data_IF_743303614025
#
_entry.id   IF_743303614025
#
_cell.length_a   1.000
_cell.length_b   1.000
_cell.length_c   1.000
_cell.angle_alpha   90.00
_cell.angle_beta   90.00
_cell.angle_gamma   90.00
#
_symmetry.space_group_name_H-M   'P 1'
#
loop_
_entity.id
_entity.type
_entity.pdbx_description
1 polymer ?
#
# COMPACT_ATOMS: atom_id res chain seq x y z
N UNK A 1 26.02 -3.74 -5.78
CA UNK A 1 25.83 -3.27 -6.74
C UNK A 1 24.44 -3.34 -7.09
N UNK A 2 23.85 -2.05 -7.11
CA UNK A 2 21.88 -2.32 -7.39
C UNK A 2 22.05 -1.31 -8.35
N UNK A 3 21.31 -1.98 -9.56
CA UNK A 3 21.23 -1.69 -10.69
C UNK A 3 19.68 -1.21 -10.83
N UNK A 4 19.50 0.15 -10.42
CA UNK A 4 17.72 0.64 -10.57
C UNK A 4 17.62 1.05 -12.26
N UNK A 5 16.64 -0.04 -12.48
CA UNK A 5 15.76 -0.11 -14.17
C UNK A 5 15.02 0.70 -13.86
N UNK A 6 14.95 1.91 -14.51
CA UNK A 6 13.99 2.75 -14.66
C UNK A 6 13.03 2.21 -15.71
N UNK A 7 11.73 1.67 -15.53
CA UNK A 7 10.95 1.30 -16.62
C UNK A 7 9.99 2.32 -16.79
N UNK A 8 10.64 3.23 -18.12
CA UNK A 8 9.60 4.65 -18.29
C UNK A 8 8.72 3.59 -19.57
N UNK A 9 7.16 3.88 -18.68
CA UNK A 9 5.81 3.54 -19.68
C UNK A 9 6.11 4.63 -20.52
N UNK A 10 6.22 4.29 -22.01
CA UNK A 10 6.14 5.41 -22.74
C UNK A 10 4.41 5.89 -23.45
N UNK A 11 3.74 7.05 -22.77
CA UNK A 11 2.65 7.49 -23.51
C UNK A 11 2.83 7.49 -25.15
N UNK A 12 1.67 7.29 -25.58
CA UNK A 12 1.46 7.03 -27.31
C UNK A 12 1.72 8.20 -27.90
N UNK A 13 2.17 9.29 -27.08
CA UNK A 13 2.22 10.91 -27.77
C UNK A 13 3.60 10.71 -28.80
N UNK A 14 4.71 9.72 -28.94
CA UNK A 14 5.69 10.09 -29.30
C UNK A 14 6.49 8.98 -30.25
N UNK A 15 5.46 7.55 -30.50
CA UNK A 15 5.73 6.84 -31.31
C UNK A 15 5.10 7.03 -33.04
N UNK A 16 5.66 8.31 -33.11
CA UNK A 16 5.78 8.80 -34.91
C UNK A 16 6.31 8.22 -35.56
N UNK A 17 6.22 7.20 -36.39
CA UNK A 17 6.93 6.45 -37.30
C UNK A 17 8.39 5.76 -37.37
N UNK A 18 7.95 4.66 -37.90
CA UNK A 18 9.02 3.91 -38.55
C UNK A 18 10.04 2.92 -37.97
N UNK A 19 9.77 1.73 -37.32
CA UNK A 19 10.51 0.60 -37.54
C UNK A 19 9.79 -0.86 -37.90
N UNK A 20 10.42 -1.44 -39.21
CA UNK A 20 9.58 -2.64 -39.30
C UNK A 20 10.41 -3.72 -38.45
N UNK A 21 10.37 -3.93 -37.19
CA UNK A 21 11.03 -5.08 -36.42
C UNK A 21 9.99 -5.86 -36.06
N UNK A 22 10.91 -7.45 -36.24
CA UNK A 22 9.41 -8.42 -35.50
C UNK A 22 9.57 -8.15 -33.90
N UNK A 23 8.59 -7.58 -33.20
CA UNK A 23 8.52 -7.23 -31.88
C UNK A 23 8.48 -8.70 -30.83
N UNK A 24 8.29 -9.30 -30.16
CA UNK A 24 8.18 -10.40 -29.34
C UNK A 24 7.73 -9.89 -28.16
N UNK A 25 6.49 -10.24 -27.86
CA UNK A 25 5.94 -9.74 -26.38
C UNK A 25 5.90 -8.60 -26.15
N UNK A 26 5.50 -7.41 -26.72
CA UNK A 26 5.35 -6.18 -26.00
C UNK A 26 3.98 -5.91 -25.72
N UNK A 27 3.19 -6.51 -24.45
CA UNK A 27 2.08 -6.01 -23.95
C UNK A 27 1.07 -4.86 -24.33
N UNK A 28 0.62 -4.54 -25.10
CA UNK A 28 0.28 -3.03 -25.54
C UNK A 28 -1.16 -2.80 -24.41
N UNK A 29 -1.04 -1.77 -24.07
CA UNK A 29 -1.74 -0.72 -22.84
C UNK A 29 -2.66 0.43 -24.00
N UNK A 30 -4.10 -0.19 -24.16
CA UNK A 30 -4.65 1.23 -24.75
C UNK A 30 -5.89 1.68 -23.94
N UNK A 31 -5.17 3.14 -23.36
CA UNK A 31 -6.38 3.82 -22.90
C UNK A 31 -7.66 4.65 -23.44
N UNK A 32 -8.60 3.94 -23.50
CA UNK A 32 -9.92 4.81 -24.33
C UNK A 32 -10.05 6.30 -24.01
N UNK A 33 -10.27 7.23 -24.71
CA UNK A 33 -11.12 8.54 -23.78
C UNK A 33 -11.87 8.72 -23.39
N UNK A 34 -13.02 7.92 -23.08
CA UNK A 34 -14.29 8.64 -22.39
C UNK A 34 -15.33 7.19 -21.72
N UNK A 35 -14.29 7.00 -20.82
CA UNK A 35 -15.49 5.88 -19.36
C UNK A 35 -14.93 6.56 -18.01
N UNK A 36 -15.81 6.36 -17.24
CA UNK A 36 -15.71 6.40 -15.36
C UNK A 36 -14.25 6.04 -15.37
N UNK A 37 -13.97 6.62 -13.43
CA UNK A 37 -12.43 5.99 -13.47
C UNK A 37 -12.34 4.69 -12.49
N UNK A 38 -12.52 4.04 -13.66
CA UNK A 38 -11.67 2.08 -13.11
C UNK A 38 -10.14 2.59 -13.25
N UNK A 39 -9.52 1.84 -11.99
CA UNK A 39 -8.48 1.58 -11.69
C UNK A 39 -8.54 0.02 -12.17
N UNK A 40 -7.56 0.02 -13.23
CA UNK A 40 -7.45 -1.01 -13.90
C UNK A 40 -5.83 -1.94 -13.78
N UNK A 41 -6.52 -3.39 -12.79
CA UNK A 41 -4.91 -4.09 -12.91
C UNK A 41 -4.41 -4.63 -14.59
N UNK A 42 -2.71 -4.03 -14.56
CA UNK A 42 -2.50 -4.59 -15.49
C UNK A 42 -1.84 -6.14 -15.28
N UNK A 43 -2.39 -7.03 -15.59
CA UNK A 43 -1.46 -8.28 -15.60
C UNK A 43 -0.26 -8.17 -16.47
N UNK A 44 0.82 -8.90 -14.91
CA UNK A 44 1.96 -9.34 -15.61
C UNK A 44 2.84 -8.65 -16.79
N UNK A 45 3.65 -7.36 -16.70
CA UNK A 45 5.32 -6.86 -17.22
C UNK A 45 6.11 -8.15 -16.45
N UNK A 46 6.69 -9.26 -17.13
CA UNK A 46 7.97 -10.09 -16.37
C UNK A 46 9.15 -9.24 -16.57
N UNK A 47 9.87 -8.50 -15.46
CA UNK A 47 10.75 -8.19 -15.73
C UNK A 47 12.33 -9.15 -15.03
N UNK A 48 13.11 -9.75 -15.63
CA UNK A 48 13.95 -10.90 -15.24
C UNK A 48 13.09 -11.38 -14.62
N UNK A 49 12.11 -12.05 -14.91
CA UNK A 49 12.14 -13.59 -13.93
C UNK A 49 10.86 -12.87 -12.39
N UNK A 50 10.64 -11.61 -12.41
CA UNK A 50 9.65 -11.47 -11.30
C UNK A 50 8.51 -10.74 -12.24
N UNK A 51 7.52 -11.04 -11.67
CA UNK A 51 5.72 -10.38 -11.76
C UNK A 51 5.76 -9.18 -11.19
N UNK A 52 6.02 -8.49 -11.85
CA UNK A 52 5.36 -6.76 -11.64
C UNK A 52 3.79 -6.70 -11.69
N UNK A 53 3.07 -6.00 -11.62
CA UNK A 53 1.61 -5.46 -11.52
C UNK A 53 1.81 -3.90 -11.18
N UNK A 54 1.50 -2.77 -12.37
CA UNK A 54 0.88 -1.71 -12.46
C UNK A 54 0.27 -0.82 -11.90
N UNK A 55 -0.17 -0.15 -11.34
CA UNK A 55 -1.69 0.61 -10.88
C UNK A 55 -1.47 1.84 -11.10
N UNK A 56 -2.28 2.42 -12.66
CA UNK A 56 -1.78 3.34 -13.25
C UNK A 56 -3.21 4.05 -13.17
N UNK A 57 -3.61 5.35 -11.95
CA UNK A 57 -4.24 6.42 -12.17
C UNK A 57 -4.40 6.85 -13.40
N UNK A 58 -5.23 7.56 -13.76
CA UNK A 58 -5.69 8.09 -15.44
C UNK A 58 -4.97 9.65 -15.39
N UNK A 59 -4.54 10.43 -14.20
CA UNK A 59 -4.56 11.43 -14.03
C UNK A 59 -2.65 12.22 -13.97
N UNK A 60 -1.92 11.20 -13.94
CA UNK A 60 -0.14 11.65 -13.45
C UNK A 60 0.26 11.91 -14.99
N UNK A 61 1.05 12.62 -15.58
CA UNK A 61 1.49 12.17 -16.58
C UNK A 61 3.19 12.06 -15.80
N UNK A 62 3.82 11.77 -14.84
CA UNK A 62 5.07 11.26 -14.22
C UNK A 62 4.87 10.25 -13.87
N UNK A 63 5.67 8.81 -14.31
CA UNK A 63 5.45 7.39 -14.51
C UNK A 63 7.16 7.19 -14.02
N UNK A 64 6.68 6.40 -12.76
CA UNK A 64 7.95 5.73 -12.84
C UNK A 64 7.30 4.37 -11.99
N UNK A 65 7.40 3.29 -12.23
CA UNK A 65 6.73 2.22 -11.38
C UNK A 65 8.23 1.48 -11.06
N UNK A 66 7.99 1.41 -9.67
CA UNK A 66 9.35 1.21 -8.88
C UNK A 66 9.26 -0.63 -8.74
N UNK A 67 10.06 -1.06 -9.57
CA UNK A 67 10.24 -2.14 -8.91
C UNK A 67 10.46 -3.18 -7.72
N UNK A 68 10.06 -3.74 -7.05
CA UNK A 68 10.17 -4.91 -5.73
C UNK A 68 10.96 -5.73 -6.41
N UNK A 69 11.84 -6.04 -5.71
CA UNK A 69 12.81 -7.38 -5.52
C UNK A 69 11.91 -8.32 -4.75
N UNK A 70 11.90 -9.50 -5.03
CA UNK A 70 11.19 -10.77 -4.48
C UNK A 70 12.25 -10.77 -3.28
N UNK A 71 11.37 -10.51 -2.04
CA UNK A 71 11.64 -10.45 -0.76
C UNK A 71 11.51 -11.72 -0.32
N UNK A 72 12.76 -12.28 0.29
CA UNK A 72 12.45 -13.58 1.26
C UNK A 72 12.23 -13.54 2.42
N UNK A 73 11.62 -14.37 3.40
CA UNK A 73 11.48 -14.11 4.48
C UNK A 73 10.06 -14.64 5.15
N UNK A 74 10.16 -15.02 6.45
CA UNK A 74 8.70 -16.32 6.68
C UNK A 74 7.68 -14.49 6.97
N UNK A 75 6.42 -14.66 6.88
CA UNK A 75 5.53 -13.61 7.15
C UNK A 75 4.21 -14.64 7.57
N UNK A 76 4.06 -14.08 8.91
CA UNK A 76 3.23 -14.38 9.68
C UNK A 76 1.35 -13.75 8.91
N UNK A 77 1.28 -14.26 8.27
CA UNK A 77 -0.07 -14.06 7.38
C UNK A 77 -1.45 -13.71 8.22
N UNK A 78 -1.24 -14.22 10.05
CA UNK A 78 -2.03 -14.42 10.39
C UNK A 78 -2.33 -13.22 11.55
N UNK A 79 -1.14 -12.79 11.59
CA UNK A 79 -0.46 -11.19 12.31
C UNK A 79 -1.04 -9.74 11.32
N UNK A 80 -1.83 -9.22 12.25
CA UNK A 80 -1.99 -8.14 12.20
C UNK A 80 -1.31 -6.83 12.96
N UNK A 81 -0.77 -6.30 13.56
CA UNK A 81 -0.45 -5.11 13.93
C UNK A 81 -1.23 -3.77 13.63
N UNK A 82 -1.13 -3.34 15.00
CA UNK A 82 -1.96 -1.95 14.45
C UNK A 82 -1.26 -1.09 15.56
N UNK A 83 -0.43 -0.06 14.52
CA UNK A 83 0.13 1.09 14.98
C UNK A 83 -0.63 2.56 14.81
N UNK A 84 -0.43 3.15 16.13
CA UNK A 84 -0.79 4.72 16.25
C UNK A 84 -0.13 5.37 16.73
N UNK A 85 -0.10 6.90 16.48
CA UNK A 85 0.53 7.85 17.40
C UNK A 85 -0.32 8.25 18.35
N UNK A 86 0.48 8.64 19.07
CA UNK A 86 0.11 8.82 20.73
C UNK A 86 -1.16 9.84 20.58
N UNK A 87 -1.82 11.19 19.74
CA UNK A 87 -2.88 11.40 20.01
C UNK A 87 -3.99 11.09 19.68
N UNK A 88 -5.07 11.59 20.21
CA UNK A 88 -6.33 10.59 20.81
C UNK A 88 -7.06 10.61 19.20
N UNK A 89 -6.98 11.35 18.31
CA UNK A 89 -7.73 11.08 17.39
C UNK A 89 -7.18 9.83 16.26
N UNK A 90 -5.98 9.41 16.07
CA UNK A 90 -5.14 8.73 15.74
C UNK A 90 -5.51 6.97 16.75
N UNK A 91 -5.10 6.70 18.11
CA UNK A 91 -5.83 5.85 18.79
C UNK A 91 -7.04 5.72 18.31
N UNK A 92 -8.12 6.77 18.42
CA UNK A 92 -9.71 6.35 18.38
C UNK A 92 -9.78 5.61 17.13
N UNK A 93 -8.87 5.81 16.02
CA UNK A 93 -9.17 5.33 14.60
C UNK A 93 -8.60 3.62 14.74
N UNK A 94 -7.45 3.56 15.32
CA UNK A 94 -7.11 2.66 15.52
C UNK A 94 -7.44 1.36 15.93
N UNK A 95 -8.26 2.13 17.97
CA UNK A 95 -9.11 1.12 18.47
C UNK A 95 -10.56 0.56 16.96
N UNK A 96 -11.13 1.56 16.37
CA UNK A 96 -12.15 0.95 15.27
C UNK A 96 -11.41 0.08 14.76
N UNK A 97 -10.61 -0.06 14.28
CA UNK A 97 -9.58 -0.45 13.27
C UNK A 97 -10.04 -2.31 13.78
N UNK A 98 -9.25 -1.88 14.92
CA UNK A 98 -8.96 -3.38 15.64
C UNK A 98 -10.17 -3.86 15.92
N UNK A 99 -10.73 -3.25 16.25
CA UNK A 99 -12.69 -3.98 16.34
C UNK A 99 -12.82 -4.93 15.02
N UNK A 100 -12.59 -4.10 14.01
CA UNK A 100 -13.17 -4.50 13.04
C UNK A 100 -12.54 -5.67 12.08
N UNK A 101 -11.20 -5.63 12.28
CA UNK A 101 -10.21 -6.53 12.01
C UNK A 101 -9.89 -7.50 12.41
N UNK A 102 -10.40 -7.71 13.98
CA UNK A 102 -10.40 -8.93 14.90
C UNK A 102 -10.46 -10.51 14.23
N UNK A 103 -11.86 -10.53 13.51
CA UNK A 103 -12.21 -12.12 12.69
C UNK A 103 -11.20 -12.31 11.74
N UNK A 104 -10.51 -11.68 11.45
CA UNK A 104 -9.88 -12.21 10.35
C UNK A 104 -8.40 -12.21 10.62
N UNK A 105 -7.79 -12.08 12.08
CA UNK A 105 -6.37 -12.55 11.96
C UNK A 105 -6.41 -11.97 13.92
N UNK A 106 -5.00 -12.89 14.42
CA UNK A 106 -4.33 -12.12 15.57
C UNK A 106 -3.72 -10.77 15.33
N UNK A 107 -4.96 -10.00 16.23
CA UNK A 107 -4.63 -8.56 16.38
C UNK A 107 -3.73 -8.02 17.56
N UNK A 108 -2.54 -7.60 16.78
CA UNK A 108 -1.53 -6.75 18.23
C UNK A 108 -1.50 -5.18 17.61
N UNK A 109 -2.01 -4.83 18.80
CA UNK A 109 -2.24 -2.99 19.53
C UNK A 109 -1.04 -2.44 19.67
N UNK A 110 -0.24 -1.89 19.12
CA UNK A 110 0.79 -1.08 19.40
C UNK A 110 1.11 0.31 19.42
N UNK A 111 0.23 0.49 19.80
CA UNK A 111 0.00 2.32 19.65
C UNK A 111 1.03 3.08 20.39
N UNK A 112 1.78 4.15 20.29
CA UNK A 112 2.67 4.62 20.92
C UNK A 112 2.51 5.59 22.22
N UNK A 113 1.27 5.39 22.86
CA UNK A 113 0.55 5.73 23.89
C UNK A 113 1.39 4.41 24.78
N UNK A 114 1.69 3.92 24.67
CA UNK A 114 1.70 2.23 25.32
C UNK A 114 2.83 1.20 25.05
N UNK A 115 3.34 1.24 24.11
CA UNK A 115 5.05 0.85 23.42
C UNK A 115 5.69 2.12 22.56
N UNK A 116 6.91 1.52 23.14
CA UNK A 116 8.02 2.38 22.76
C UNK A 116 8.55 1.93 21.71
N UNK A 117 9.61 2.78 19.85
CA UNK A 117 9.33 2.15 19.16
C UNK A 117 9.98 0.81 18.77
N UNK A 118 11.14 0.23 20.35
CA UNK A 118 11.47 -0.66 19.35
C UNK A 118 10.94 -2.11 19.66
N UNK A 119 9.82 -1.76 20.38
CA UNK A 119 9.00 -3.00 20.94
C UNK A 119 8.01 -2.95 20.08
N UNK A 120 7.80 -2.05 19.14
CA UNK A 120 6.79 -1.73 18.10
C UNK A 120 7.84 -2.82 16.91
N UNK A 121 8.83 -2.04 16.76
CA UNK A 121 9.60 -2.81 15.52
C UNK A 121 9.20 -4.68 15.96
N UNK A 122 9.50 -4.67 16.66
CA UNK A 122 10.14 -6.45 17.22
C UNK A 122 8.81 -6.75 17.00
N UNK A 123 7.61 -6.08 17.09
CA UNK A 123 6.53 -7.30 16.90
C UNK A 123 5.80 -7.45 15.59
N UNK A 124 5.88 -5.82 15.24
CA UNK A 124 5.37 -5.78 13.75
C UNK A 124 6.55 -6.66 12.35
N UNK A 125 7.85 -7.03 12.96
CA UNK A 125 8.74 -7.83 12.17
C UNK A 125 7.64 -9.41 11.98
N UNK A 126 8.12 -9.41 10.77
CA UNK A 126 7.07 -10.77 9.87
C UNK A 126 5.88 -10.51 10.13
N UNK A 127 5.10 -9.59 10.29
CA UNK A 127 3.84 -9.63 9.95
C UNK A 127 3.08 -9.31 8.83
N UNK A 128 2.06 -10.10 8.95
CA UNK A 128 1.04 -10.12 7.52
C UNK A 128 0.52 -8.47 6.95
N UNK A 129 -0.09 -8.02 8.03
CA UNK A 129 -0.47 -6.89 7.65
C UNK A 129 -0.18 -5.69 8.64
N UNK A 130 0.29 -4.34 8.61
CA UNK A 130 0.64 -3.52 9.46
C UNK A 130 0.00 -1.95 8.93
N UNK A 131 -0.80 -1.78 9.93
CA UNK A 131 -1.81 -0.66 9.81
C UNK A 131 -1.36 0.66 10.37
N UNK A 132 -0.49 1.88 10.46
CA UNK A 132 -0.14 3.00 10.80
C UNK A 132 -1.57 4.35 11.11
N UNK A 133 -1.66 4.46 11.93
CA UNK A 133 -2.59 5.77 12.01
C UNK A 133 -1.69 6.85 12.95
N UNK A 134 -1.37 8.28 11.83
CA UNK A 134 -1.11 8.68 12.38
C UNK A 134 -0.28 9.93 11.43
N UNK A 135 0.75 11.02 11.57
CA UNK A 135 1.64 11.60 10.73
C UNK A 135 2.60 10.84 10.03
N UNK A 136 2.84 10.94 9.01
CA UNK A 136 4.30 10.92 8.20
C UNK A 136 4.74 11.56 7.25
N UNK A 137 6.34 11.65 7.22
CA UNK A 137 6.88 12.08 6.13
C UNK A 137 7.82 11.48 5.21
N UNK A 138 8.22 11.83 4.46
CA UNK A 138 9.20 11.41 2.56
C UNK A 138 10.37 10.44 3.59
N UNK A 139 10.57 10.55 5.05
CA UNK A 139 11.61 10.13 6.14
C UNK A 139 11.01 8.97 6.96
N UNK A 140 9.64 9.22 7.23
CA UNK A 140 9.57 7.98 8.24
C UNK A 140 7.80 8.67 8.86
N UNK A 141 8.03 7.60 9.77
CA UNK A 141 6.62 8.04 10.75
C UNK A 141 6.94 8.97 11.93
N UNK A 142 6.10 9.85 12.13
CA UNK A 142 6.31 10.47 12.92
C UNK A 142 5.59 10.06 14.62
N UNK A 143 4.90 8.97 14.95
CA UNK A 143 4.85 8.29 15.97
C UNK A 143 6.20 7.95 16.68
N UNK A 144 6.33 7.26 17.59
CA UNK A 144 7.56 6.88 18.88
C UNK A 144 8.29 7.47 18.55
N UNK A 145 7.84 8.91 18.60
CA UNK A 145 9.16 9.83 18.67
C UNK A 145 9.87 9.82 17.31
N UNK A 146 9.28 9.38 16.21
CA UNK A 146 10.08 8.88 14.97
C UNK A 146 11.01 7.75 14.73
N UNK A 147 9.59 7.17 13.94
CA UNK A 147 10.54 6.03 13.03
C UNK A 147 10.91 5.98 11.43
N UNK A 148 12.33 6.30 11.55
CA UNK A 148 12.80 6.66 9.90
C UNK A 148 13.37 5.08 9.35
N UNK A 149 13.69 5.51 8.08
CA UNK A 149 14.19 3.61 7.42
C UNK A 149 15.21 2.81 8.52
N UNK A 150 16.20 4.15 8.61
CA UNK A 150 17.28 3.11 9.86
C UNK A 150 17.10 2.50 10.70
N UNK A 151 16.23 2.85 11.66
CA UNK A 151 15.59 2.32 12.85
C UNK A 151 14.81 0.95 11.75
N UNK A 152 14.40 0.69 11.34
CA UNK A 152 13.59 -0.49 10.64
C UNK A 152 14.21 -1.46 10.67
N UNK A 153 14.86 -1.96 12.03
CA UNK A 153 15.63 -3.20 11.68
C UNK A 153 14.93 -4.42 12.12
N UNK A 154 14.14 -4.96 10.98
CA UNK A 154 13.12 -5.90 10.97
C UNK A 154 14.14 -7.10 11.05
N UNK A 155 13.92 -8.33 11.46
CA UNK A 155 13.98 -9.95 11.69
C UNK A 155 13.80 -10.54 10.22
N UNK A 156 12.34 -10.07 10.18
CA UNK A 156 11.67 -10.54 9.06
C UNK A 156 10.69 -9.38 8.30
N UNK A 157 10.60 -9.86 6.99
CA UNK A 157 10.08 -8.49 6.02
C UNK A 157 8.53 -8.49 6.96
N UNK A 158 7.70 -7.17 6.59
CA UNK A 158 6.63 -7.17 6.36
C UNK A 158 5.73 -7.53 5.33
N UNK A 159 4.41 -8.36 5.49
CA UNK A 159 3.81 -8.72 4.36
C UNK A 159 3.28 -7.24 3.48
N UNK A 160 2.12 -6.71 4.60
CA UNK A 160 1.70 -5.51 3.95
C UNK A 160 1.99 -4.86 5.01
N UNK A 161 2.43 -3.33 4.56
CA UNK A 161 2.14 -1.97 5.69
C UNK A 161 1.80 -0.97 4.69
N UNK A 162 0.22 -1.04 5.42
CA UNK A 162 -0.78 0.29 5.17
C UNK A 162 -0.61 1.57 5.49
N UNK A 163 -0.24 2.87 5.38
CA UNK A 163 0.17 4.07 5.88
C UNK A 163 -1.72 5.01 6.14
N UNK A 164 -2.34 5.33 6.57
CA UNK A 164 -3.14 6.08 6.73
C UNK A 164 -2.74 7.85 7.14
N UNK A 165 -1.63 7.91 6.43
CA UNK A 165 -1.01 9.32 7.00
C UNK A 165 -0.81 10.07 5.27
N UNK A 166 -0.06 11.30 5.35
CA UNK A 166 0.11 12.19 4.47
C UNK A 166 1.86 11.85 3.77
N UNK A 167 1.83 12.12 2.55
CA UNK A 167 3.15 12.19 1.89
C UNK A 167 3.74 10.57 1.64
N UNK A 168 3.84 9.78 2.58
CA UNK A 168 4.71 8.55 2.54
C UNK A 168 4.75 7.95 1.28
N UNK A 169 4.25 8.37 0.05
CA UNK A 169 5.06 7.82 -1.29
C UNK A 169 5.42 8.89 -2.09
N UNK A 170 5.72 10.29 -1.61
CA UNK A 170 5.97 11.45 -2.35
C UNK A 170 7.25 11.85 -2.97
N UNK A 171 7.37 11.63 -4.06
CA UNK A 171 9.16 11.55 -4.83
C UNK A 171 9.37 10.04 -4.74
N UNK A 172 10.56 10.15 -5.08
CA UNK A 172 11.21 8.75 -5.86
C UNK A 172 12.26 8.17 -4.04
N UNK A 173 12.19 9.36 -3.58
CA UNK A 173 13.41 8.57 -2.35
C UNK A 173 11.88 8.70 -1.07
N UNK A 174 10.91 8.12 -1.01
CA UNK A 174 9.80 8.60 -0.35
C UNK A 174 10.15 6.90 0.77
N UNK A 175 9.93 7.34 2.06
CA UNK A 175 9.64 6.44 2.55
C UNK A 175 9.21 4.86 2.52
N UNK A 176 7.89 5.07 1.74
CA UNK A 176 6.90 3.63 1.42
C UNK A 176 7.93 2.97 0.03
N UNK A 177 8.56 3.95 -0.64
CA UNK A 177 9.03 2.95 -1.48
C UNK A 177 10.87 2.59 -1.18
N UNK A 178 11.45 3.19 -0.65
CA UNK A 178 12.32 2.95 -0.06
C UNK A 178 12.45 1.50 1.12
N UNK A 179 11.08 1.75 1.83
CA UNK A 179 10.84 0.63 2.71
C UNK A 179 10.77 -0.86 1.92
N UNK A 180 10.26 -0.93 0.59
CA UNK A 180 9.98 -2.02 -0.32
C UNK A 180 10.83 -2.22 -1.08
N UNK A 181 11.99 -0.95 -1.88
CA UNK A 181 13.14 -1.49 -2.54
C UNK A 181 14.37 -1.86 -1.28
N UNK A 182 14.64 -1.90 -0.08
CA UNK A 182 15.01 -2.12 0.89
C UNK A 182 15.06 -4.00 1.82
N UNK A 183 13.72 -4.30 0.87
CA UNK A 183 12.96 -5.65 1.19
C UNK A 183 12.74 -6.32 2.69
N UNK A 184 12.56 -4.21 3.16
CA UNK A 184 11.51 -4.96 4.43
C UNK A 184 10.30 -4.69 4.52
N UNK A 185 9.43 -4.61 3.84
CA UNK A 185 8.12 -4.48 3.42
C UNK A 185 8.15 -5.05 2.04
N UNK A 186 7.09 -6.24 1.72
CA UNK A 186 6.60 -6.86 0.45
C UNK A 186 5.78 -5.49 -0.44
N UNK A 187 4.53 -5.15 0.21
CA UNK A 187 3.87 -4.17 -0.21
C UNK A 187 3.66 -2.90 0.56
N UNK A 188 3.31 -2.03 0.17
CA UNK A 188 3.43 -0.63 0.73
C UNK A 188 2.21 -0.12 0.03
N UNK A 189 1.09 0.27 1.08
CA UNK A 189 -0.08 1.40 0.69
C UNK A 189 0.47 2.97 1.06
N UNK A 190 0.06 3.51 0.81
CA UNK A 190 0.07 4.89 1.34
C UNK A 190 -0.29 6.16 0.60
N UNK A 191 0.13 7.56 0.69
CA UNK A 191 -0.50 8.73 0.26
C UNK A 191 0.61 8.98 -1.02
N UNK A 192 0.19 9.63 -2.25
CA UNK A 192 1.39 10.54 -3.05
C UNK A 192 1.22 11.72 -2.70
N UNK A 193 0.45 12.70 -1.83
CA UNK A 193 0.09 14.22 -1.34
C UNK A 193 0.02 14.36 -0.07
N UNK A 194 -0.28 15.76 0.37
CA UNK A 194 -0.50 16.12 1.92
C UNK A 194 -2.13 15.77 1.75
N UNK A 195 -1.59 16.36 2.90
CA UNK A 195 -2.58 15.50 3.95
C UNK A 195 -4.21 15.78 3.03
N UNK A 196 -5.08 14.28 3.10
CA UNK A 196 -6.28 14.39 3.11
C UNK A 196 -6.85 14.58 4.29
N UNK A 197 -7.93 15.40 4.61
CA UNK A 197 -8.36 15.81 5.68
C UNK A 197 -8.65 14.58 6.86
N UNK A 198 -8.12 14.99 8.18
CA UNK A 198 -8.52 13.57 9.34
C UNK A 198 -9.32 12.95 9.22
N UNK A 199 -10.66 13.60 8.98
CA UNK A 199 -11.77 12.89 8.92
C UNK A 199 -11.83 11.82 7.82
N UNK A 200 -11.80 12.41 6.54
CA UNK A 200 -11.96 11.30 5.12
C UNK A 200 -10.98 10.26 5.23
N UNK A 201 -9.84 10.95 5.64
CA UNK A 201 -8.59 9.28 6.09
C UNK A 201 -9.18 8.45 7.17
N UNK A 202 -9.83 9.04 8.14
CA UNK A 202 -10.95 8.56 9.18
C UNK A 202 -11.94 7.69 8.67
N UNK A 203 -12.89 7.75 7.46
CA UNK A 203 -13.76 7.52 6.57
C UNK A 203 -12.91 6.17 5.91
N UNK A 204 -11.94 6.56 5.22
CA UNK A 204 -11.24 5.60 4.38
C UNK A 204 -10.85 4.00 5.10
N UNK A 205 -10.09 5.04 5.86
CA UNK A 205 -9.81 3.69 6.86
C UNK A 205 -10.69 2.47 7.28
N UNK A 206 -12.07 3.07 7.56
CA UNK A 206 -12.68 2.63 8.23
C UNK A 206 -13.15 1.60 7.12
N UNK A 207 -13.45 2.34 5.74
CA UNK A 207 -14.05 1.39 4.54
C UNK A 207 -13.23 0.57 4.32
N UNK A 208 -11.49 0.39 4.01
CA UNK A 208 -10.50 -0.40 4.37
C UNK A 208 -10.80 -1.55 5.08
N UNK A 209 -11.06 -1.31 6.25
CA UNK A 209 -11.09 -2.03 7.66
C UNK A 209 -12.41 -3.13 6.87
N UNK A 210 -13.09 -2.31 6.63
CA UNK A 210 -14.59 -3.43 6.18
C UNK A 210 -14.31 -3.97 5.29
N UNK A 211 -13.99 -3.66 4.15
CA UNK A 211 -13.96 -4.58 2.46
C UNK A 211 -12.55 -5.12 3.35
N UNK A 212 -11.58 -5.73 3.87
CA UNK A 212 -10.71 -6.87 4.60
C UNK A 212 -11.86 -7.57 5.15
N UNK A 213 -12.71 -7.74 5.86
CA UNK A 213 -13.69 -8.24 6.54
C UNK A 213 -14.81 -8.80 5.34
N UNK A 214 -15.61 -7.96 4.82
CA UNK A 214 -16.80 -8.22 4.02
C UNK A 214 -16.31 -9.16 2.55
N UNK A 215 -15.53 -8.38 1.89
CA UNK A 215 -14.78 -9.19 0.63
C UNK A 215 -14.03 -9.69 0.90
N UNK A 216 -13.12 -9.86 1.92
CA UNK A 216 -12.12 -10.98 2.17
C UNK A 216 -10.86 -11.38 0.80
N UNK A 217 -10.52 -9.87 0.40
CA UNK A 217 -9.83 -10.32 -0.78
C UNK A 217 -8.10 -11.11 -0.22
N UNK A 218 -8.08 -11.81 -1.31
CA UNK A 218 -7.14 -13.23 -1.46
C UNK A 218 -5.56 -11.94 -1.68
N UNK A 219 -5.70 -10.93 -2.08
CA UNK A 219 -4.40 -9.92 -1.98
C UNK A 219 -4.42 -8.63 -2.25
N UNK A 220 -3.43 -8.03 -2.02
CA UNK A 220 -3.10 -6.49 -1.87
C UNK A 220 -4.74 -5.68 -3.01
N UNK A 221 -3.56 -6.23 -4.16
CA UNK A 221 -4.61 -5.54 -5.19
C UNK A 221 -6.26 -5.78 -5.27
N UNK A 222 -6.43 -7.41 -4.95
CA UNK A 222 -8.07 -7.28 -4.81
C UNK A 222 -8.49 -6.74 -3.57
N UNK A 223 -7.85 -6.03 -2.42
CA UNK A 223 -8.10 -4.77 -1.37
C UNK A 223 -8.40 -3.67 -1.94
N UNK A 224 -7.71 -3.30 -2.88
CA UNK A 224 -7.90 -1.88 -3.32
C UNK A 224 -8.76 -1.95 -4.54
N UNK A 225 -9.50 -3.28 -4.84
CA UNK A 225 -10.76 -2.79 -5.77
C UNK A 225 -11.69 -3.20 -5.22
N UNK A 226 -11.74 -3.95 -3.89
CA UNK A 226 -13.36 -3.72 -2.78
C UNK A 226 -13.11 -2.47 -2.46
N UNK A 227 -11.70 -1.81 -1.72
CA UNK A 227 -12.20 -0.38 -1.62
C UNK A 227 -12.57 0.48 -2.33
N UNK A 228 -12.02 0.18 -3.89
CA UNK A 228 -12.48 0.74 -4.95
C UNK A 228 -14.09 1.20 -5.53
N UNK A 229 -14.72 -0.24 -5.26
CA UNK A 229 -16.24 -0.72 -4.84
C UNK A 229 -17.01 0.24 -3.94
N UNK A 230 -16.45 0.44 -3.01
CA UNK A 230 -16.91 0.88 -1.81
C UNK A 230 -16.69 2.47 -2.16
N UNK A 231 -16.05 3.32 -2.14
CA UNK A 231 -15.58 4.83 -2.59
C UNK A 231 -16.44 4.74 -3.49
N UNK A 232 -16.54 4.43 -4.78
CA UNK A 232 -17.50 4.58 -5.86
C UNK A 232 -19.26 4.85 -5.69
N UNK A 233 -19.65 4.24 -4.77
CA UNK A 233 -21.08 4.28 -3.74
C UNK A 233 -21.39 5.34 -3.13
N UNK A 234 -20.48 5.88 -2.23
CA UNK A 234 -20.42 6.68 -1.39
C UNK A 234 -20.71 8.02 -1.94
N UNK A 235 -21.45 9.21 -1.44
CA UNK A 235 -22.09 10.01 -1.66
C UNK A 235 -21.22 11.54 -1.23
N UNK A 236 -19.96 11.14 -0.62
CA UNK A 236 -19.21 11.69 -0.26
C UNK A 236 -18.08 12.34 -0.87
N UNK A 237 -18.04 13.10 -1.93
CA UNK A 237 -16.81 13.20 -2.52
C UNK A 237 -15.67 13.33 -2.00
N UNK A 238 -15.46 14.02 -0.86
CA UNK A 238 -14.36 13.99 -0.09
C UNK A 238 -13.48 12.68 0.18
N UNK A 239 -14.18 11.81 0.44
CA UNK A 239 -13.63 10.68 0.85
C UNK A 239 -13.13 9.98 -0.73
N UNK A 240 -14.05 10.27 -1.97
CA UNK A 240 -13.70 9.50 -3.13
C UNK A 240 -12.05 10.43 -3.35
N UNK A 241 -11.96 11.88 -3.34
CA UNK A 241 -10.86 12.10 -3.53
C UNK A 241 -9.67 12.34 -3.03
N UNK A 242 -9.74 12.18 -1.57
CA UNK A 242 -8.68 11.43 -0.41
C UNK A 242 -8.37 10.14 -1.22
N UNK A 243 -9.03 9.14 -1.47
CA UNK A 243 -8.68 7.62 -2.25
C UNK A 243 -7.78 8.06 -3.18
N UNK A 244 -8.24 8.94 -4.20
CA UNK A 244 -7.80 9.15 -5.36
C UNK A 244 -5.79 9.70 -5.31
N UNK A 245 -5.77 10.23 -4.26
CA UNK A 245 -4.06 10.26 -3.40
C UNK A 245 -3.45 8.93 -3.17
N UNK A 246 -4.32 7.83 -2.31
CA UNK A 246 -3.64 6.50 -2.02
C UNK A 246 -3.04 5.60 -3.19
N UNK A 247 -1.67 4.89 -3.41
CA UNK A 247 -0.80 4.46 -4.37
C UNK A 247 -0.20 3.12 -3.68
N UNK A 248 0.17 1.79 -3.95
CA UNK A 248 0.82 0.57 -4.17
C UNK A 248 1.70 0.91 -4.23
N UNK A 249 3.03 0.27 -3.46
CA UNK A 249 4.00 0.36 -4.08
C UNK A 249 4.34 -1.18 -4.15
N UNK A 250 5.18 -2.13 -4.69
CA UNK A 250 5.49 -3.57 -4.51
C UNK A 250 4.48 -4.65 -5.00
N UNK A 251 4.50 -5.34 -3.98
CA UNK A 251 4.10 -7.12 -4.60
C UNK A 251 2.34 -6.73 -4.20
N UNK A 252 1.23 -6.28 -5.74
CA UNK A 252 0.06 -6.46 -5.54
C UNK A 252 -0.46 -7.81 -5.21
N UNK A 253 0.22 -9.00 -5.61
CA UNK A 253 -0.29 -10.52 -5.44
C UNK A 253 0.05 -10.58 -4.02
N UNK A 254 0.87 -9.74 -3.23
CA UNK A 254 0.53 -9.95 -1.87
C UNK A 254 -0.25 -10.50 -0.82
N UNK A 255 -0.29 -11.59 -0.43
CA UNK A 255 -1.37 -12.34 0.30
C UNK A 255 -2.04 -10.94 1.34
N UNK A 256 -3.01 -11.28 1.71
CA UNK A 256 -3.47 -10.29 2.86
C UNK A 256 -4.11 -11.21 4.21
N UNK A 257 -4.31 -11.19 5.45
CA UNK A 257 -5.05 -12.12 6.54
C UNK A 257 -5.99 -12.25 5.86
N UNK A 258 -6.16 -13.77 6.24
CA UNK A 258 -7.84 -14.15 5.88
C UNK A 258 -8.63 -14.84 6.76
N UNK A 259 -10.00 -14.87 7.20
CA UNK A 259 -10.51 -15.56 8.26
C UNK A 259 -10.17 -17.08 8.70
N UNK A 260 -9.30 -17.19 9.94
CA UNK A 260 -8.85 -18.26 10.48
C UNK A 260 -10.43 -19.77 9.92
N UNK A 261 -9.59 -20.55 10.02
CA UNK A 261 -11.09 -21.69 9.44
C UNK A 261 -11.79 -22.50 10.37
N UNK A 262 -10.85 -21.64 11.73
CA UNK A 262 -12.00 -21.98 12.99
C UNK A 262 -13.23 -20.97 13.27
N UNK A 263 -13.66 -20.54 12.65
CA UNK A 263 -14.60 -19.09 12.50
C UNK A 263 -15.80 -19.45 11.55
N UNK A 264 -15.62 -20.71 10.76
CA UNK A 264 -16.62 -21.63 9.94
C UNK A 264 -17.53 -22.37 10.82
#
# INVERSE_FOLDING_TARGET
MLVLANVAIVSNEECGSRSRGKADDCTRVIVGRNQAEVRRQVKRPVERGVAVAFYIPRQTQTRTATLALPVHGNVDRQRICILAQWDEPYTGIARRWKRRVKPIGTVHDVCADRCIRDEALAVVSGAGLVAYFGHASDIGFDGYHGIALEDMRLNEPIGVLVSWSCNAIFGQSAFGIRLVQSGLVRAFIGTTDSAARTRDNTALAQIAAESLVVDRPSSVGNWMLAIDKVVAKQDDRSVSLAWQKFRVVGNIDEPLPSLSKEFR
#
